data_IF_670520246918
#
_entry.id   IF_670520246918
#
_cell.length_a   1.000
_cell.length_b   1.000
_cell.length_c   1.000
_cell.angle_alpha   90.00
_cell.angle_beta   90.00
_cell.angle_gamma   90.00
#
_symmetry.space_group_name_H-M   'P 1'
#
loop_
_entity.id
_entity.type
_entity.pdbx_description
1 polymer ?
#
# COMPACT_ATOMS: atom_id res chain seq x y z
N UNK A 1 5.86 -22.07 3.86
CA UNK A 1 6.82 -20.99 4.20
C UNK A 1 6.51 -19.85 3.57
N UNK A 2 6.19 -19.02 3.41
CA UNK A 2 5.77 -17.69 2.87
C UNK A 2 7.09 -16.64 3.27
N UNK A 3 8.21 -16.23 1.84
CA UNK A 3 8.99 -15.71 2.34
C UNK A 3 8.26 -14.59 1.99
N UNK A 4 8.44 -13.38 2.98
CA UNK A 4 8.01 -11.89 2.25
C UNK A 4 9.47 -11.38 1.76
N UNK A 5 9.13 -10.20 1.57
CA UNK A 5 9.74 -9.27 0.71
C UNK A 5 9.78 -7.77 0.93
N UNK A 6 10.55 -6.84 1.05
CA UNK A 6 10.33 -5.76 1.84
C UNK A 6 11.24 -4.40 0.73
N UNK A 7 11.02 -3.73 0.39
CA UNK A 7 11.85 -2.82 -0.40
C UNK A 7 12.40 -1.57 0.36
N UNK A 8 13.56 -1.02 0.32
CA UNK A 8 13.92 -0.15 0.63
C UNK A 8 13.91 1.34 -0.35
N UNK A 9 12.97 2.27 -0.03
CA UNK A 9 12.61 3.21 -1.32
C UNK A 9 12.94 4.52 -0.32
N UNK A 10 14.34 4.79 -0.38
CA UNK A 10 14.41 6.42 0.25
C UNK A 10 13.38 7.43 -0.39
N UNK A 11 12.65 7.01 -1.40
CA UNK A 11 12.26 8.28 -2.00
C UNK A 11 10.97 8.12 -1.63
N UNK A 12 10.15 7.40 -0.92
CA UNK A 12 8.55 6.92 -0.43
C UNK A 12 8.68 7.81 0.78
N UNK A 13 8.01 8.72 1.02
CA UNK A 13 7.85 9.81 1.92
C UNK A 13 6.44 9.29 2.96
N UNK A 14 6.49 8.03 2.98
CA UNK A 14 5.40 6.95 3.59
C UNK A 14 5.61 5.56 3.58
N UNK A 15 5.44 4.58 4.55
CA UNK A 15 5.20 3.13 5.02
C UNK A 15 4.23 2.63 4.16
N UNK A 16 4.36 1.77 2.76
CA UNK A 16 3.36 0.96 2.24
C UNK A 16 3.65 0.02 2.36
N UNK A 17 2.30 -1.07 2.48
CA UNK A 17 2.27 -2.40 2.49
C UNK A 17 0.90 -3.18 1.40
N UNK A 18 1.92 -4.32 1.02
CA UNK A 18 0.34 -5.08 -0.51
C UNK A 18 -0.61 -4.93 0.78
N UNK A 19 -1.58 -4.72 -0.30
CA UNK A 19 -3.05 -5.76 0.41
C UNK A 19 -2.75 -6.50 0.55
N UNK A 20 -2.44 -7.50 -0.77
CA UNK A 20 -2.85 -9.09 -0.27
C UNK A 20 -1.73 -9.40 0.71
N UNK A 21 -1.07 -8.98 1.04
CA UNK A 21 0.09 -9.14 2.55
C UNK A 21 -0.89 -8.83 3.51
N UNK A 22 -1.65 -7.67 3.88
CA UNK A 22 -2.79 -7.43 4.86
C UNK A 22 -3.57 -8.56 4.80
N UNK A 23 -4.11 -8.72 4.00
CA UNK A 23 -5.45 -10.24 3.82
C UNK A 23 -4.88 -11.47 3.97
N UNK A 24 -3.31 -12.02 3.73
CA UNK A 24 -2.95 -13.13 4.00
C UNK A 24 -2.71 -13.39 5.40
N UNK A 25 -2.31 -12.10 6.38
CA UNK A 25 -2.08 -12.43 7.68
C UNK A 25 -2.72 -11.59 8.80
N UNK A 26 -4.30 -11.34 8.17
CA UNK A 26 -5.50 -10.55 8.67
C UNK A 26 -4.83 -9.87 9.87
N UNK A 27 -3.97 -8.52 9.02
CA UNK A 27 -3.50 -7.40 10.03
C UNK A 27 -4.79 -6.31 9.86
N UNK A 28 -5.00 -6.05 11.30
CA UNK A 28 -6.05 -5.16 11.37
C UNK A 28 -5.68 -3.96 10.54
N UNK A 29 -6.98 -2.94 10.05
CA UNK A 29 -6.63 -1.56 9.48
C UNK A 29 -7.73 -1.33 9.89
N UNK A 30 -8.09 0.00 9.67
CA UNK A 30 -8.71 1.43 9.82
C UNK A 30 -8.81 1.94 8.52
N UNK A 31 -10.37 2.24 7.99
CA UNK A 31 -10.64 3.01 6.78
C UNK A 31 -10.40 4.81 6.84
N UNK A 32 -9.48 4.96 6.28
CA UNK A 32 -8.96 6.31 5.81
C UNK A 32 -10.53 7.53 5.94
N UNK A 33 -10.56 8.58 6.06
CA UNK A 33 -11.29 9.14 6.19
C UNK A 33 -11.99 9.75 4.84
N UNK A 34 -10.96 10.17 4.26
CA UNK A 34 -10.39 10.30 2.32
C UNK A 34 -9.65 9.12 1.99
N UNK A 35 -9.57 8.40 0.48
CA UNK A 35 -8.78 7.82 -0.13
C UNK A 35 -7.90 8.60 -0.84
N UNK A 36 -6.47 7.82 -0.92
CA UNK A 36 -5.16 8.61 -1.86
C UNK A 36 -5.21 8.17 -2.51
N UNK A 37 -5.39 8.55 -3.86
CA UNK A 37 -4.90 7.94 -4.91
C UNK A 37 -3.71 8.07 -5.88
N UNK A 38 -3.54 6.69 -5.89
CA UNK A 38 -2.00 6.75 -6.41
C UNK A 38 -1.60 7.07 -7.89
N UNK A 39 0.03 7.80 -8.25
CA UNK A 39 -0.19 7.51 -9.42
C UNK A 39 1.36 7.47 -9.65
N UNK A 40 1.91 6.48 -10.64
CA UNK A 40 3.14 6.06 -11.32
C UNK A 40 4.03 7.61 -11.35
N UNK A 41 5.09 6.96 -11.51
CA UNK A 41 6.19 7.85 -11.64
C UNK A 41 6.06 8.70 -12.69
N UNK A 42 5.14 8.12 -13.88
CA UNK A 42 4.96 9.12 -14.94
C UNK A 42 3.53 9.48 -14.96
N UNK A 43 3.01 9.57 -13.94
CA UNK A 43 1.86 10.74 -13.73
C UNK A 43 0.80 10.22 -14.09
N UNK A 44 0.53 8.87 -14.55
CA UNK A 44 -1.08 8.14 -14.91
C UNK A 44 -1.49 7.48 -13.43
N UNK A 45 -2.93 7.38 -13.32
CA UNK A 45 -3.33 6.59 -12.18
C UNK A 45 -2.67 5.22 -12.20
N UNK A 46 -2.48 4.97 -11.13
CA UNK A 46 -2.01 3.83 -10.66
C UNK A 46 -2.80 2.63 -10.59
N UNK A 47 -2.83 1.73 -11.64
CA UNK A 47 -3.76 0.45 -12.33
C UNK A 47 -4.16 -0.28 -10.57
N UNK A 48 -3.67 -0.52 -9.34
CA UNK A 48 -3.74 -1.12 -8.32
C UNK A 48 -4.90 -0.28 -7.28
N UNK A 49 -5.06 0.42 -8.03
CA UNK A 49 -6.41 1.71 -7.18
C UNK A 49 -5.71 2.56 -6.50
N UNK A 50 -6.07 3.18 -5.15
CA UNK A 50 -6.28 3.95 -4.00
C UNK A 50 -6.04 2.95 -2.92
N UNK A 51 -4.99 4.08 -1.89
CA UNK A 51 -5.16 3.41 -0.64
C UNK A 51 -6.31 3.82 -0.25
N UNK A 52 -6.54 2.95 1.06
CA UNK A 52 -8.70 3.67 1.35
C UNK A 52 -7.98 3.09 2.97
N UNK A 53 -7.31 2.64 3.67
CA UNK A 53 -7.02 1.77 4.84
C UNK A 53 -5.39 2.67 5.49
N UNK A 54 -5.58 2.64 6.69
CA UNK A 54 -4.56 1.71 7.56
C UNK A 54 -4.09 1.49 8.49
N UNK A 55 -2.72 0.66 9.04
CA UNK A 55 -2.83 -0.34 10.19
C UNK A 55 -2.17 1.28 11.10
#
# INVERSE_FOLDING_TARGET
NTNSAAIIDSRATGLFINQHFIEQHHIQTQQLPHPITLYNVNGTPNTAGQITHSV
#
